data_IF_086671253764
#
_entry.id   IF_086671253764
#
_cell.length_a   1.000
_cell.length_b   1.000
_cell.length_c   1.000
_cell.angle_alpha   90.00
_cell.angle_beta   90.00
_cell.angle_gamma   90.00
#
_symmetry.space_group_name_H-M   'P 1'
#
loop_
_entity.id
_entity.type
_entity.pdbx_description
1 polymer ?
#
# COMPACT_ATOMS: atom_id res chain seq x y z
N UNK A 1 -11.69 -15.17 8.72
CA UNK A 1 -11.51 -13.76 8.47
C UNK A 1 -12.05 -13.81 6.81
N UNK A 2 -12.50 -12.72 6.51
CA UNK A 2 -12.49 -12.58 4.72
C UNK A 2 -11.54 -11.96 4.20
N UNK A 3 -10.46 -11.55 4.70
CA UNK A 3 -9.37 -10.48 4.10
C UNK A 3 -7.62 -11.34 4.33
N UNK A 4 -6.78 -11.16 3.61
CA UNK A 4 -5.54 -11.51 4.00
C UNK A 4 -4.95 -11.01 4.15
N UNK A 5 -4.56 -9.66 3.25
CA UNK A 5 -3.91 -8.68 3.06
C UNK A 5 -4.85 -7.26 3.03
N UNK A 6 -4.68 -6.09 3.25
CA UNK A 6 -5.18 -4.94 2.56
C UNK A 6 -4.41 -4.40 1.43
N UNK A 7 -5.16 -4.38 0.08
CA UNK A 7 -5.40 -4.23 -1.23
C UNK A 7 -5.42 -2.50 -1.16
N UNK A 8 -4.49 -2.13 -1.97
CA UNK A 8 -4.11 -0.45 -2.19
C UNK A 8 -4.75 0.54 -1.32
N UNK A 9 -4.35 0.28 0.19
CA UNK A 9 -5.06 1.02 1.39
C UNK A 9 -5.61 2.56 1.10
N UNK A 10 -4.79 2.99 -0.09
CA UNK A 10 -4.69 4.85 -0.04
C UNK A 10 -5.71 5.06 -1.39
N UNK A 11 -6.32 4.15 -2.17
CA UNK A 11 -6.69 4.22 -3.30
C UNK A 11 -8.29 5.21 -3.28
N UNK A 12 -8.70 5.47 -2.21
CA UNK A 12 -9.29 6.52 -1.66
C UNK A 12 -9.37 8.02 -2.21
N UNK A 13 -7.58 7.87 -2.34
CA UNK A 13 -7.15 9.52 -2.58
C UNK A 13 -7.18 9.64 -3.79
N UNK A 14 -7.62 9.03 -4.76
CA UNK A 14 -7.43 9.11 -6.52
C UNK A 14 -9.43 9.97 -6.70
N UNK A 15 -10.54 9.74 -5.69
CA UNK A 15 -11.29 10.65 -5.61
C UNK A 15 -11.23 11.75 -5.04
N UNK A 16 -10.53 11.48 -3.57
CA UNK A 16 -10.74 12.24 -2.56
C UNK A 16 -9.21 13.04 -2.04
N UNK A 17 -8.41 13.72 -3.51
CA UNK A 17 -7.33 13.86 -3.34
C UNK A 17 -6.67 14.65 -1.80
N UNK A 18 -7.45 15.28 -0.78
CA UNK A 18 -6.72 16.11 -0.04
C UNK A 18 -6.40 14.89 0.90
N UNK A 19 -5.29 15.64 1.68
CA UNK A 19 -4.92 14.70 2.92
C UNK A 19 -4.96 15.78 4.26
N UNK A 20 -5.86 15.50 4.39
CA UNK A 20 -6.77 15.99 5.65
C UNK A 20 -6.29 14.92 6.78
N UNK A 21 -6.54 15.29 7.76
CA UNK A 21 -7.04 14.64 9.44
C UNK A 21 -7.74 13.41 9.49
N UNK A 22 -8.85 13.47 8.69
CA UNK A 22 -9.38 12.49 8.11
C UNK A 22 -8.78 11.24 7.54
N UNK A 23 -7.92 11.90 6.76
CA UNK A 23 -7.34 11.04 6.27
C UNK A 23 -6.19 10.48 6.82
N UNK A 24 -5.01 11.03 7.76
CA UNK A 24 -3.82 10.64 8.37
C UNK A 24 -4.47 9.85 9.30
N UNK A 25 -5.83 9.85 10.33
CA UNK A 25 -6.41 8.98 11.12
C UNK A 25 -6.69 7.73 10.48
N UNK A 26 -7.25 7.78 9.15
CA UNK A 26 -7.49 6.51 8.47
C UNK A 26 -6.30 5.62 7.76
N UNK A 27 -4.90 6.25 7.83
CA UNK A 27 -3.91 5.80 7.17
C UNK A 27 -3.36 5.01 8.94
N UNK A 28 -3.63 6.12 10.05
CA UNK A 28 -3.69 5.40 11.35
C UNK A 28 -3.89 3.70 11.19
N UNK A 29 -5.60 4.00 11.00
CA UNK A 29 -6.04 2.94 11.93
C UNK A 29 -6.29 1.40 10.85
N UNK A 30 -5.72 1.73 9.79
CA UNK A 30 -5.03 0.37 8.76
C UNK A 30 -3.76 0.14 9.27
N UNK A 31 -3.01 1.11 9.68
CA UNK A 31 -1.55 0.75 10.42
C UNK A 31 -1.88 -0.16 11.54
N UNK A 32 -2.38 0.03 12.46
CA UNK A 32 -2.69 -0.07 13.67
C UNK A 32 -3.50 -1.70 13.43
N UNK A 33 -4.30 -1.91 12.58
CA UNK A 33 -5.36 -2.97 12.36
C UNK A 33 -3.80 -4.20 11.58
N UNK A 34 -3.34 -3.41 10.48
CA UNK A 34 -2.10 -4.16 9.83
C UNK A 34 -1.54 -4.93 11.10
N UNK A 35 -0.94 -4.04 11.40
CA UNK A 35 0.57 -4.65 12.74
C UNK A 35 -0.21 -5.62 13.71
N UNK A 36 -1.45 -5.27 14.39
CA UNK A 36 -2.65 -5.92 15.16
C UNK A 36 -2.69 -7.48 14.76
N UNK A 37 -3.03 -7.63 13.61
CA UNK A 37 -3.24 -8.70 13.33
C UNK A 37 -2.12 -9.18 12.18
N UNK A 38 -1.29 -8.87 11.98
CA UNK A 38 -0.60 -9.57 10.80
C UNK A 38 -0.66 -9.29 9.83
N UNK A 39 -1.39 -8.75 9.30
CA UNK A 39 -2.18 -8.49 7.99
C UNK A 39 -1.26 -7.14 7.13
N UNK A 40 -0.45 -7.98 5.78
CA UNK A 40 -0.39 -6.65 5.26
C UNK A 40 -1.02 -5.82 4.68
N UNK A 41 -0.16 -4.29 4.52
CA UNK A 41 -0.96 -3.53 3.51
C UNK A 41 0.01 -3.37 1.94
N UNK A 42 -0.74 -3.52 1.17
CA UNK A 42 0.24 -3.14 -0.48
C UNK A 42 0.58 -2.04 -0.60
N UNK A 43 2.03 -2.10 -1.19
CA UNK A 43 2.27 -1.19 -1.88
C UNK A 43 2.04 -1.81 -3.38
N UNK A 44 0.71 -0.52 -4.48
CA UNK A 44 0.47 -0.78 -5.46
C UNK A 44 0.72 -0.25 -6.55
N UNK A 45 1.06 -1.04 -7.51
CA UNK A 45 2.37 -0.22 -8.56
C UNK A 45 1.07 -0.37 -9.79
N UNK A 46 -0.09 -0.50 -9.69
CA UNK A 46 -1.73 -0.31 -11.06
C UNK A 46 -1.35 0.93 -11.29
N UNK A 47 -3.06 1.57 -11.75
CA UNK A 47 -3.46 2.57 -12.04
C UNK A 47 -2.98 4.04 -11.52
N UNK A 48 -2.50 4.08 -10.46
CA UNK A 48 -2.15 5.11 -9.55
C UNK A 48 -1.18 5.59 -10.37
N UNK A 49 0.44 4.78 -10.21
CA UNK A 49 1.32 5.10 -10.94
C UNK A 49 1.47 5.14 -12.59
N UNK A 50 0.61 4.57 -13.25
CA UNK A 50 0.62 4.02 -14.56
C UNK A 50 0.24 5.68 -14.69
N UNK A 51 -0.65 6.29 -14.27
CA UNK A 51 -1.46 7.92 -14.50
C UNK A 51 -0.25 9.13 -15.11
N UNK A 52 0.66 8.73 -14.01
CA UNK A 52 2.14 9.81 -13.68
C UNK A 52 1.75 10.83 -12.71
N UNK A 53 2.43 11.41 -11.70
CA UNK A 53 2.41 12.74 -11.43
C UNK A 53 1.34 13.22 -11.69
N UNK A 54 0.88 14.02 -10.99
CA UNK A 54 -0.15 14.83 -11.23
C UNK A 54 -0.07 16.19 -10.02
N UNK A 55 -0.43 17.23 -9.65
CA UNK A 55 -0.67 18.61 -9.15
C UNK A 55 -1.60 18.47 -8.17
N UNK A 56 -1.39 18.29 -7.17
CA UNK A 56 -2.82 18.51 -5.80
C UNK A 56 -1.98 19.68 -4.80
N UNK A 57 -3.27 19.63 -4.00
CA UNK A 57 -2.62 20.89 -3.11
C UNK A 57 -1.66 20.89 -1.98
N UNK A 58 -1.30 19.26 -1.94
CA UNK A 58 -0.56 19.03 -1.05
C UNK A 58 1.24 18.60 -1.91
N UNK A 59 1.20 18.92 -2.93
CA UNK A 59 2.23 19.13 -4.14
C UNK A 59 2.34 18.02 -5.35
N UNK A 60 2.97 17.78 -6.43
CA UNK A 60 2.92 16.39 -7.17
C UNK A 60 3.63 15.52 -6.85
N UNK A 61 2.65 14.56 -6.92
CA UNK A 61 2.76 13.06 -6.38
C UNK A 61 1.82 12.08 -7.67
N UNK A 62 1.68 10.82 -7.34
CA UNK A 62 0.85 10.05 -8.18
C UNK A 62 -0.68 9.72 -7.05
N UNK A 63 -1.62 9.86 -7.86
CA UNK A 63 -3.30 9.47 -7.27
C UNK A 63 -2.80 8.39 -6.34
N UNK A 64 -2.13 7.42 -6.50
CA UNK A 64 -1.92 6.44 -5.53
C UNK A 64 -0.73 5.78 -5.57
N UNK A 65 0.24 4.81 -5.16
CA UNK A 65 0.31 4.91 -3.89
C UNK A 65 0.89 6.30 -3.26
N UNK A 66 0.68 6.98 -2.24
CA UNK A 66 0.44 8.25 -1.85
C UNK A 66 1.56 7.89 -0.27
N UNK A 67 3.00 9.26 -0.32
CA UNK A 67 3.93 8.90 0.71
C UNK A 67 3.01 8.96 2.15
N UNK A 68 2.05 10.04 2.30
CA UNK A 68 1.20 9.91 3.71
C UNK A 68 0.93 9.05 4.23
N UNK A 69 0.73 7.91 3.59
CA UNK A 69 0.27 6.72 4.44
C UNK A 69 1.57 5.76 4.42
N UNK A 70 2.44 6.16 3.57
CA UNK A 70 3.96 5.22 3.97
C UNK A 70 4.39 5.40 4.70
N UNK A 71 4.27 6.62 5.25
CA UNK A 71 5.17 7.00 6.12
C UNK A 71 4.46 7.12 7.66
N UNK A 72 3.30 6.36 7.92
CA UNK A 72 2.74 6.20 8.77
C UNK A 72 2.85 4.52 8.83
N UNK A 73 2.68 3.94 7.80
CA UNK A 73 3.51 2.37 7.71
C UNK A 73 4.79 1.89 8.19
N UNK A 74 5.18 2.89 7.93
CA UNK A 74 6.76 3.21 8.40
C UNK A 74 7.15 3.37 9.66
N UNK A 75 6.51 4.54 9.93
CA UNK A 75 6.65 4.31 11.33
C UNK A 75 5.83 2.94 12.49
N UNK A 76 5.06 2.62 12.06
CA UNK A 76 4.39 1.90 12.79
C UNK A 76 4.90 0.58 12.26
N UNK A 77 5.78 0.57 11.32
CA UNK A 77 6.85 -0.49 11.08
C UNK A 77 5.45 -1.76 10.95
N UNK A 78 4.51 -1.51 9.69
CA UNK A 78 3.21 -2.08 9.41
C UNK A 78 3.90 -3.25 8.11
N UNK A 79 3.50 -4.50 8.27
CA UNK A 79 4.61 -5.50 7.02
C UNK A 79 3.62 -4.76 5.73
N UNK A 80 4.59 -4.64 4.87
CA UNK A 80 4.07 -4.40 3.88
C UNK A 80 4.68 -5.53 2.43
N UNK A 81 3.71 -5.96 1.56
CA UNK A 81 3.95 -5.73 0.39
C UNK A 81 3.89 -5.69 -0.93
N UNK A 82 4.48 -6.05 -1.96
CA UNK A 82 4.29 -5.53 -3.18
C UNK A 82 3.23 -5.97 -4.14
N UNK A 83 2.41 -5.49 -4.67
CA UNK A 83 1.06 -6.31 -5.67
C UNK A 83 1.38 -5.27 -7.01
N UNK A 84 1.31 -5.91 -8.02
CA UNK A 84 1.30 -4.85 -9.64
C UNK A 84 0.17 -4.45 -9.69
N UNK A 85 -1.27 -4.97 -9.23
CA UNK A 85 -2.28 -4.57 -10.22
C UNK A 85 -2.35 -4.81 -11.76
N UNK A 86 -1.73 -5.79 -11.92
CA UNK A 86 -1.66 -5.79 -13.85
C UNK A 86 -3.12 -6.44 -14.75
N UNK A 87 -3.39 -5.59 -15.16
CA UNK A 87 -4.69 -5.94 -16.21
C UNK A 87 -4.37 -6.01 -17.63
N UNK A 88 -2.85 -5.67 -17.97
CA UNK A 88 -2.44 -6.36 -19.75
C UNK A 88 -1.20 -6.64 -19.44
N UNK A 89 -0.85 -7.74 -19.65
CA UNK A 89 -0.10 -8.97 -19.64
C UNK A 89 1.21 -8.15 -20.35
N UNK A 90 1.32 -6.67 -21.07
CA UNK A 90 2.19 -6.63 -21.46
C UNK A 90 3.13 -5.60 -20.61
N UNK A 91 2.45 -5.26 -19.11
CA UNK A 91 3.15 -4.69 -18.10
C UNK A 91 3.87 -5.31 -17.62
N UNK A 92 4.11 -6.53 -17.67
CA UNK A 92 5.26 -7.53 -16.98
C UNK A 92 6.72 -7.11 -17.75
N UNK A 93 6.80 -6.44 -19.25
CA UNK A 93 7.88 -6.47 -19.77
C UNK A 93 8.32 -4.64 -19.45
N UNK A 94 8.20 -4.34 -18.44
CA UNK A 94 8.94 -2.91 -18.17
C UNK A 94 8.34 -2.92 -16.26
N UNK A 95 9.67 -2.45 -15.67
CA UNK A 95 9.84 -2.04 -14.35
C UNK A 95 8.97 -0.93 -14.08
N UNK A 96 8.62 0.07 -15.04
CA UNK A 96 8.32 1.06 -14.90
C UNK A 96 7.53 1.77 -13.31
N UNK A 97 6.17 1.30 -13.45
CA UNK A 97 5.65 1.33 -12.68
C UNK A 97 5.90 0.72 -11.15
N UNK A 98 6.58 -0.44 -11.06
CA UNK A 98 7.11 -0.89 -10.04
C UNK A 98 8.08 0.12 -9.70
N UNK A 99 9.26 0.40 -10.41
CA UNK A 99 10.08 1.85 -9.83
C UNK A 99 9.43 3.28 -9.36
N UNK A 100 7.81 3.57 -9.86
CA UNK A 100 7.72 4.74 -9.33
C UNK A 100 6.84 4.55 -7.91
N UNK A 101 6.38 3.37 -7.83
CA UNK A 101 5.56 3.15 -6.46
C UNK A 101 6.69 2.91 -5.25
N UNK A 102 7.85 2.40 -5.84
CA UNK A 102 9.66 2.22 -5.10
C UNK A 102 9.36 4.22 -4.13
N UNK A 103 9.60 4.62 -5.38
CA UNK A 103 9.81 6.11 -5.35
C UNK A 103 8.82 6.72 -4.10
N UNK A 104 7.92 6.36 -4.03
CA UNK A 104 6.91 6.27 -2.90
C UNK A 104 7.30 6.39 -1.54
N UNK A 105 8.35 4.93 -1.83
CA UNK A 105 9.01 4.84 -0.40
C UNK A 105 10.44 4.67 -0.08
N UNK A 106 11.03 5.37 -0.87
CA UNK A 106 12.47 6.05 -0.46
C UNK A 106 13.08 6.88 0.38
N UNK A 107 13.40 6.39 1.14
CA UNK A 107 14.30 6.59 2.37
C UNK A 107 13.23 6.76 3.55
N UNK A 108 12.83 5.34 3.30
CA UNK A 108 11.65 5.49 4.67
C UNK A 108 11.95 3.50 5.25
N UNK A 109 12.02 3.72 6.59
CA UNK A 109 12.35 2.26 6.77
C UNK A 109 11.00 1.12 6.55
N UNK A 110 10.75 0.78 5.88
CA UNK A 110 9.59 -0.30 5.35
C UNK A 110 9.57 -1.53 5.64
N UNK A 111 8.98 -1.87 6.57
CA UNK A 111 8.60 -3.60 6.44
C UNK A 111 8.19 -4.62 5.43
N UNK A 112 9.47 -4.42 4.58
CA UNK A 112 9.09 -5.39 3.52
C UNK A 112 8.71 -6.68 4.10
N UNK A 113 7.82 -7.31 3.51
CA UNK A 113 7.36 -8.75 2.98
C UNK A 113 8.05 -9.49 2.24
N UNK A 114 8.75 -10.14 1.75
CA UNK A 114 9.48 -10.41 0.42
C UNK A 114 9.34 -12.13 0.77
N UNK A 115 9.23 -13.06 -0.56
CA UNK A 115 8.85 -14.53 -0.48
C UNK A 115 7.33 -14.39 0.54
N UNK A 116 6.19 -13.94 0.83
CA UNK A 116 5.49 -13.73 1.05
C UNK A 116 4.63 -14.91 1.14
N UNK A 117 4.13 -16.33 1.77
CA UNK A 117 2.99 -17.01 1.42
C UNK A 117 2.36 -16.61 1.88
N UNK A 118 1.22 -16.00 1.57
CA UNK A 118 0.01 -15.28 2.09
C UNK A 118 -1.45 -16.12 2.47
N UNK A 119 -0.83 -17.46 1.95
CA UNK A 119 -2.27 -18.53 2.05
C UNK A 119 -1.50 -19.11 3.34
N UNK A 120 -0.43 -19.27 3.45
CA UNK A 120 0.05 -20.11 4.63
C UNK A 120 -0.03 -18.74 5.70
N UNK A 121 0.13 -17.39 5.90
CA UNK A 121 0.23 -16.68 6.99
C UNK A 121 -1.24 -16.80 6.84
N UNK A 122 -2.23 -16.56 6.02
CA UNK A 122 -3.73 -16.31 6.22
C UNK A 122 -4.23 -17.71 7.17
N UNK A 123 -3.86 -19.03 6.91
CA UNK A 123 -4.30 -20.39 7.27
C UNK A 123 -3.83 -20.02 9.22
N UNK A 124 -2.20 -19.84 9.10
CA UNK A 124 -2.22 -19.25 10.35
C UNK A 124 -2.92 -18.60 11.43
N UNK A 125 -3.14 -16.89 10.85
CA UNK A 125 -4.22 -16.29 11.49
C UNK A 125 -5.47 -16.44 11.77
N UNK A 126 -5.51 -17.63 10.49
CA UNK A 126 -7.75 -17.38 11.02
C UNK A 126 -7.49 -18.96 12.49
N UNK A 127 -6.65 -19.38 12.64
CA UNK A 127 -6.28 -20.07 13.99
C UNK A 127 -6.42 -19.33 15.32
N UNK A 128 -6.53 -17.61 15.22
CA UNK A 128 -6.75 -17.10 16.11
C UNK A 128 -7.70 -17.06 16.93
N UNK A 129 -9.15 -17.24 15.28
CA UNK A 129 -10.32 -16.63 15.46
C UNK A 129 -11.75 -17.90 15.87
N UNK A 130 -10.82 -19.14 15.17
CA UNK A 130 -11.23 -20.16 15.38
C UNK A 130 -10.44 -21.52 16.31
#
# INVERSE_FOLDING_TARGET
GLCDYICHPDVCLWRYPSIDDSVRQLAERIADLSVKYSIPVELNCGSGVRLGKKAYEDGNRYPYPTRAFFEIFARKHAPVIIGLDVHDPKLFLTDTYLNRALEVTEGLDINWQTDYDLVAHAKERKRLFF
#
